data_IF_270933490798
#
_entry.id   IF_270933490798
#
_cell.length_a   1.000
_cell.length_b   1.000
_cell.length_c   1.000
_cell.angle_alpha   90.00
_cell.angle_beta   90.00
_cell.angle_gamma   90.00
#
_symmetry.space_group_name_H-M   'P 1'
#
loop_
_entity.id
_entity.type
_entity.pdbx_description
1 polymer ?
#
# COMPACT_ATOMS: atom_id res chain seq x y z
N UNK A 1 0.35 33.09 40.20
CA UNK A 1 1.14 32.12 39.67
C UNK A 1 0.24 32.56 38.25
N UNK A 2 0.54 32.64 37.08
CA UNK A 2 0.07 32.41 35.46
C UNK A 2 -0.96 31.62 35.71
N UNK A 3 -2.36 31.39 35.74
CA UNK A 3 -3.18 30.06 36.01
C UNK A 3 -2.72 29.16 34.26
N UNK A 4 -2.02 27.85 35.25
CA UNK A 4 -2.36 26.39 34.22
C UNK A 4 -3.13 26.12 33.53
N UNK A 5 -2.75 25.80 32.02
CA UNK A 5 -3.91 26.08 31.08
C UNK A 5 -4.60 24.38 31.23
N UNK A 6 -5.54 24.05 31.78
CA UNK A 6 -6.19 22.68 31.96
C UNK A 6 -5.52 21.62 31.17
N UNK A 7 -5.42 20.56 31.71
CA UNK A 7 -4.63 19.74 30.53
C UNK A 7 -6.13 19.27 29.33
N UNK A 8 -7.43 19.14 29.81
CA UNK A 8 -8.24 18.80 28.87
C UNK A 8 -8.54 20.39 27.38
N UNK A 9 -8.11 21.26 27.73
CA UNK A 9 -7.88 22.41 26.72
C UNK A 9 -6.91 22.19 26.23
N UNK A 10 -5.66 21.96 26.84
CA UNK A 10 -4.25 20.75 25.68
C UNK A 10 -4.73 20.20 24.61
N UNK A 11 -5.39 18.80 25.01
CA UNK A 11 -6.04 17.78 24.82
C UNK A 11 -7.24 18.30 23.74
N UNK A 12 -7.80 19.19 23.85
CA UNK A 12 -8.85 19.78 22.78
C UNK A 12 -8.00 20.51 21.46
N UNK A 13 -7.15 21.65 21.95
CA UNK A 13 -6.59 22.01 21.12
C UNK A 13 -5.42 20.91 20.60
N UNK A 14 -4.59 19.81 20.73
CA UNK A 14 -3.84 18.79 19.90
C UNK A 14 -4.45 18.29 19.04
N UNK A 15 -6.02 17.99 19.37
CA UNK A 15 -7.54 17.23 18.75
C UNK A 15 -7.09 17.70 17.31
N UNK A 16 -7.20 19.38 17.42
CA UNK A 16 -7.08 20.15 16.21
C UNK A 16 -5.94 20.48 15.51
N UNK A 17 -4.85 20.07 16.01
CA UNK A 17 -3.43 20.28 15.12
C UNK A 17 -3.29 18.88 14.52
N UNK A 18 -2.70 19.32 13.41
CA UNK A 18 -1.90 17.92 12.28
C UNK A 18 -1.39 17.33 12.99
N UNK A 19 -1.71 16.08 12.89
CA UNK A 19 -1.10 14.62 14.16
C UNK A 19 0.50 14.39 13.94
N UNK A 20 0.97 14.75 12.77
CA UNK A 20 2.25 14.96 12.54
C UNK A 20 3.03 15.61 13.58
N UNK A 21 2.77 16.94 13.34
CA UNK A 21 2.89 18.24 14.35
C UNK A 21 2.98 17.80 15.60
N UNK A 22 1.86 17.34 16.28
CA UNK A 22 1.40 16.65 17.75
C UNK A 22 2.49 15.80 17.96
N UNK A 23 2.99 14.82 17.01
CA UNK A 23 3.78 13.35 17.58
C UNK A 23 5.64 14.37 17.87
N UNK A 24 5.74 15.23 16.36
CA UNK A 24 7.52 15.80 16.09
C UNK A 24 7.33 17.02 16.98
N UNK A 25 6.42 17.56 17.50
CA UNK A 25 6.65 18.89 18.14
C UNK A 25 5.66 19.17 19.41
N UNK A 26 4.94 18.90 19.68
CA UNK A 26 4.16 18.60 20.71
C UNK A 26 4.44 18.21 21.94
N UNK A 27 4.42 16.63 21.25
CA UNK A 27 5.23 15.78 22.35
C UNK A 27 7.10 16.32 22.99
N UNK A 28 7.20 17.25 22.58
CA UNK A 28 8.53 17.38 23.28
C UNK A 28 8.21 18.68 23.81
N UNK A 29 7.35 19.36 23.60
CA UNK A 29 7.16 20.80 25.06
C UNK A 29 7.21 20.15 26.48
N UNK A 30 7.06 19.55 27.23
CA UNK A 30 6.77 19.23 28.45
C UNK A 30 6.27 17.35 28.53
N UNK A 31 6.82 16.92 29.89
CA UNK A 31 6.24 15.63 30.35
C UNK A 31 4.99 15.94 30.12
N UNK A 32 3.73 16.27 30.30
CA UNK A 32 2.38 16.25 30.43
C UNK A 32 1.96 16.46 28.77
N UNK A 33 2.32 17.05 27.95
CA UNK A 33 1.91 16.63 26.92
C UNK A 33 2.41 15.41 26.00
N UNK A 34 3.79 14.93 26.52
CA UNK A 34 4.44 13.50 25.94
C UNK A 34 3.46 12.55 26.28
N UNK A 35 2.87 12.80 27.79
CA UNK A 35 1.86 11.60 28.25
C UNK A 35 0.91 11.48 27.58
N UNK A 36 0.48 12.93 27.49
CA UNK A 36 -1.20 12.88 26.57
C UNK A 36 -1.07 12.11 25.29
N UNK A 37 -0.08 12.91 24.45
CA UNK A 37 -0.05 12.56 23.08
C UNK A 37 0.48 10.71 22.82
N UNK A 38 1.10 10.67 23.88
CA UNK A 38 1.55 8.89 24.30
C UNK A 38 0.44 7.69 24.47
N UNK A 39 -0.78 8.45 24.91
CA UNK A 39 -1.38 8.21 25.46
C UNK A 39 -2.88 7.51 23.88
N UNK A 40 -3.51 6.25 24.76
CA UNK A 40 -4.04 5.23 23.72
C UNK A 40 -5.56 6.50 23.32
N UNK A 41 -6.32 6.75 24.69
CA UNK A 41 -7.04 7.94 24.34
C UNK A 41 -7.02 8.44 23.50
N UNK A 42 -6.02 10.09 23.49
CA UNK A 42 -5.70 11.03 22.91
C UNK A 42 -6.12 10.71 20.93
N UNK A 43 -5.62 9.01 21.04
CA UNK A 43 -5.31 8.91 19.33
C UNK A 43 -6.82 8.16 19.26
N UNK A 44 -7.55 7.43 19.94
CA UNK A 44 -9.13 7.00 20.28
C UNK A 44 -10.08 7.82 19.59
N UNK A 45 -9.91 9.10 20.31
CA UNK A 45 -10.58 10.45 20.28
C UNK A 45 -10.43 11.05 18.87
N UNK A 46 -8.64 10.85 18.49
CA UNK A 46 -9.07 11.34 17.05
C UNK A 46 -9.53 10.43 16.16
N UNK A 47 -9.33 9.71 16.18
CA UNK A 47 -10.12 8.51 15.58
C UNK A 47 -11.53 8.43 15.21
N UNK A 48 -12.36 8.55 16.48
CA UNK A 48 -13.48 8.65 16.03
C UNK A 48 -13.82 10.16 15.41
N UNK A 49 -13.49 11.16 15.81
CA UNK A 49 -13.92 12.42 15.41
C UNK A 49 -13.77 12.37 13.87
N UNK A 50 -12.51 11.87 13.00
CA UNK A 50 -12.00 11.92 12.03
C UNK A 50 -12.71 10.82 11.06
N UNK A 51 -13.65 9.98 12.28
CA UNK A 51 -14.59 8.88 11.24
C UNK A 51 -13.86 7.49 11.02
N UNK A 52 -12.40 7.06 11.69
CA UNK A 52 -12.00 5.90 11.79
C UNK A 52 -12.58 5.16 12.91
N UNK A 53 -12.52 4.06 11.95
CA UNK A 53 -13.35 2.91 13.15
C UNK A 53 -12.08 1.47 12.64
N UNK A 54 -11.71 0.48 13.72
CA UNK A 54 -11.21 -0.56 13.41
C UNK A 54 -12.57 -1.20 12.99
N UNK A 55 -12.04 -2.47 12.30
CA UNK A 55 -12.60 -3.29 11.76
C UNK A 55 -13.52 -4.33 12.06
N UNK A 56 -12.88 -4.91 13.34
CA UNK A 56 -13.30 -5.56 14.69
C UNK A 56 -13.93 -4.64 15.46
N UNK A 57 -14.64 -4.28 16.34
CA UNK A 57 -15.67 -3.51 17.46
C UNK A 57 -15.01 -4.72 18.86
N UNK A 58 -14.39 -5.70 18.66
CA UNK A 58 -13.94 -6.80 19.43
C UNK A 58 -12.37 -6.88 19.71
N UNK A 59 -12.14 -6.34 18.86
CA UNK A 59 -10.56 -6.00 18.69
C UNK A 59 -10.32 -5.38 18.31
N UNK A 60 -9.93 -4.10 19.51
CA UNK A 60 -9.37 -2.60 19.23
C UNK A 60 -7.74 -2.82 18.80
N UNK A 61 -7.24 -1.85 18.54
CA UNK A 61 -5.90 -1.70 17.63
C UNK A 61 -5.07 -1.92 19.12
N UNK A 62 -4.02 -1.96 19.16
CA UNK A 62 -2.98 -2.23 20.31
C UNK A 62 -2.16 -1.59 20.43
N UNK A 63 -1.89 -0.45 19.25
CA UNK A 63 -1.34 0.88 19.04
C UNK A 63 -2.16 1.91 18.35
N UNK A 64 -2.98 2.80 18.78
CA UNK A 64 -4.15 3.61 18.78
C UNK A 64 -3.19 4.66 17.17
N UNK A 65 -1.89 5.31 18.01
CA UNK A 65 -1.69 6.15 17.20
C UNK A 65 -0.97 5.34 15.86
N UNK A 66 -0.61 4.03 15.67
CA UNK A 66 -0.15 3.52 14.50
C UNK A 66 -1.56 3.27 13.80
N UNK A 67 -2.84 2.79 14.67
CA UNK A 67 -3.67 2.79 13.75
C UNK A 67 -4.29 4.15 13.07
N UNK A 68 -4.39 5.22 13.59
CA UNK A 68 -4.93 6.61 12.90
C UNK A 68 -3.98 6.93 11.83
N UNK A 69 -2.48 6.60 12.08
CA UNK A 69 -1.76 6.88 11.21
C UNK A 69 -1.77 6.00 9.41
N UNK A 70 -1.69 4.46 10.04
CA UNK A 70 -2.20 3.93 8.87
C UNK A 70 -3.30 4.31 8.07
N UNK A 71 -4.52 3.76 8.91
CA UNK A 71 -6.05 4.79 8.49
C UNK A 71 -6.02 5.61 7.29
N UNK A 72 -5.55 6.88 7.87
CA UNK A 72 -5.21 8.26 7.72
C UNK A 72 -4.63 8.53 6.30
N UNK A 73 -3.83 7.11 5.87
CA UNK A 73 -2.82 7.36 4.42
C UNK A 73 -3.70 6.26 3.62
N UNK A 74 -4.37 5.41 4.22
CA UNK A 74 -4.83 3.64 3.44
C UNK A 74 -5.39 4.07 2.24
N UNK A 75 -4.79 4.09 1.27
CA UNK A 75 -5.13 4.24 -0.14
C UNK A 75 -4.57 3.07 -0.78
N UNK A 76 -5.17 2.67 -2.81
CA UNK A 76 -4.61 2.08 -3.65
C UNK A 76 -3.17 2.96 -4.20
N UNK A 77 -1.67 2.54 -3.97
CA UNK A 77 -1.03 3.36 -4.29
C UNK A 77 -0.62 3.23 -5.62
N UNK A 78 -0.83 2.22 -6.30
CA UNK A 78 -0.99 1.90 -8.04
C UNK A 78 -2.10 2.87 -8.74
N UNK A 79 -1.00 3.94 -9.77
CA UNK A 79 -1.72 5.02 -10.20
C UNK A 79 -2.76 4.16 -11.37
N UNK A 80 -3.92 4.66 -11.46
CA UNK A 80 -4.47 4.24 -12.84
C UNK A 80 -4.93 1.98 -12.84
N UNK A 81 -5.05 2.12 -12.38
CA UNK A 81 -5.75 0.54 -12.72
C UNK A 81 -6.26 0.29 -13.79
N UNK A 82 -6.71 1.46 -14.39
CA UNK A 82 -7.08 1.40 -16.13
C UNK A 82 -6.47 1.77 -16.71
N UNK A 83 -5.30 2.04 -16.98
CA UNK A 83 -4.00 2.41 -18.02
C UNK A 83 -3.10 3.62 -18.72
N UNK A 84 -3.45 4.27 -17.14
CA UNK A 84 -2.17 5.39 -17.19
C UNK A 84 -1.41 4.88 -15.74
N UNK A 85 -0.21 5.94 -15.93
CA UNK A 85 0.98 5.78 -15.02
C UNK A 85 1.96 4.31 -14.77
N UNK A 86 1.44 3.58 -15.81
CA UNK A 86 2.07 1.98 -16.45
C UNK A 86 3.16 2.64 -17.02
N UNK A 87 4.72 1.88 -16.79
CA UNK A 87 5.75 1.98 -18.24
C UNK A 87 5.55 0.39 -18.25
N UNK A 88 5.39 0.69 -20.04
CA UNK A 88 5.27 -0.73 -21.21
C UNK A 88 7.13 -0.86 -21.46
N UNK A 89 7.17 -2.57 -20.64
CA UNK A 89 8.63 -2.79 -20.54
C UNK A 89 8.69 -3.49 -22.39
N UNK A 90 7.65 -4.12 -22.40
CA UNK A 90 7.67 -4.93 -23.55
C UNK A 90 6.07 -4.79 -23.99
N UNK A 91 5.90 -5.03 -25.14
CA UNK A 91 4.69 -4.93 -25.92
C UNK A 91 4.72 -5.82 -27.10
N UNK A 92 4.73 -7.28 -26.92
CA UNK A 92 5.31 -7.85 -27.78
C UNK A 92 3.17 -8.34 -28.41
N UNK A 93 3.62 -8.73 -29.90
CA UNK A 93 2.48 -9.27 -30.38
C UNK A 93 1.26 -7.67 -30.99
N UNK A 94 0.56 -7.84 -30.91
CA UNK A 94 -0.76 -6.72 -31.44
C UNK A 94 -0.70 -5.70 -29.57
N UNK A 95 0.29 -5.41 -29.05
CA UNK A 95 0.59 -5.18 -27.82
C UNK A 95 -0.17 -5.29 -26.78
N UNK A 96 -0.26 -4.61 -25.27
CA UNK A 96 -1.08 -4.39 -24.13
C UNK A 96 -2.38 -3.60 -24.98
N UNK A 97 -3.25 -4.29 -24.75
CA UNK A 97 -5.01 -3.48 -24.99
C UNK A 97 -5.68 -3.09 -23.82
N UNK A 98 -6.22 -2.43 -23.73
CA UNK A 98 -7.18 -2.17 -22.31
C UNK A 98 -9.11 -2.49 -23.01
N UNK A 99 -9.31 -3.57 -22.83
CA UNK A 99 -10.69 -4.33 -22.96
C UNK A 99 -11.86 -4.12 -21.74
N UNK A 100 -12.74 -4.57 -22.32
CA UNK A 100 -13.94 -4.96 -21.14
C UNK A 100 -13.72 -6.40 -20.74
N UNK A 101 -14.31 -6.68 -19.82
CA UNK A 101 -13.92 -8.16 -18.77
C UNK A 101 -14.98 -9.13 -19.61
N UNK A 102 -14.36 -9.79 -20.11
CA UNK A 102 -14.73 -11.50 -20.93
C UNK A 102 -14.98 -12.27 -19.74
N UNK A 103 -15.03 -12.22 -18.58
CA UNK A 103 -15.46 -13.23 -17.43
C UNK A 103 -15.74 -12.08 -17.08
N UNK A 104 -17.52 -12.35 -15.71
CA UNK A 104 -17.57 -12.03 -14.78
C UNK A 104 -16.58 -11.24 -13.75
N UNK A 105 -16.38 -10.03 -13.56
CA UNK A 105 -15.23 -9.84 -12.20
C UNK A 105 -16.09 -9.50 -10.95
N UNK A 106 -15.61 -9.56 -9.48
CA UNK A 106 -16.14 -10.04 -8.29
C UNK A 106 -16.84 -8.56 -8.33
N UNK A 107 -16.16 -7.93 -8.56
CA UNK A 107 -16.56 -6.21 -8.09
C UNK A 107 -17.22 -5.64 -9.25
N UNK A 108 -18.53 -5.92 -9.34
CA UNK A 108 -18.76 -4.96 -10.66
C UNK A 108 -18.19 -3.44 -11.30
N UNK A 109 -18.16 -2.90 -10.50
CA UNK A 109 -17.16 -1.75 -10.66
C UNK A 109 -16.05 -1.53 -11.38
N UNK A 110 -15.60 -3.01 -11.55
CA UNK A 110 -14.44 -3.02 -12.55
C UNK A 110 -15.22 -3.50 -14.27
N UNK A 111 -15.07 -2.91 -14.82
CA UNK A 111 -15.83 -3.21 -15.77
C UNK A 111 -14.31 -3.34 -17.16
N UNK A 112 -13.57 -3.10 -16.97
CA UNK A 112 -12.28 -2.93 -18.16
C UNK A 112 -11.31 -3.41 -17.20
N UNK A 113 -10.09 -4.22 -18.19
CA UNK A 113 -9.01 -5.18 -17.85
C UNK A 113 -8.09 -4.63 -18.88
N UNK A 114 -6.51 -5.50 -18.18
CA UNK A 114 -5.46 -4.91 -19.39
C UNK A 114 -5.49 -6.29 -20.53
N UNK A 115 -5.20 -6.33 -21.67
CA UNK A 115 -5.26 -7.48 -22.47
C UNK A 115 -3.98 -7.55 -23.20
N UNK A 116 -3.66 -8.42 -23.29
CA UNK A 116 -1.75 -8.96 -23.88
C UNK A 116 -2.22 -9.58 -24.94
N UNK A 117 -1.34 -9.98 -25.80
CA UNK A 117 -1.20 -10.48 -26.99
C UNK A 117 -0.40 -11.71 -26.95
N UNK A 118 -0.29 -12.41 -28.63
CA UNK A 118 0.29 -13.49 -28.42
C UNK A 118 2.05 -13.36 -27.98
N UNK A 119 2.57 -12.17 -28.14
CA UNK A 119 3.88 -12.15 -27.59
C UNK A 119 4.35 -11.68 -26.10
N UNK A 120 5.27 -11.98 -25.37
CA UNK A 120 5.76 -11.04 -24.50
C UNK A 120 5.27 -9.77 -23.94
N UNK A 121 4.25 -9.59 -23.22
CA UNK A 121 4.14 -8.22 -22.50
C UNK A 121 4.22 -8.03 -21.05
N UNK A 122 4.79 -7.23 -20.89
CA UNK A 122 5.63 -6.74 -19.62
C UNK A 122 5.03 -5.15 -19.14
N UNK A 123 4.65 -4.88 -18.44
CA UNK A 123 4.20 -3.60 -17.53
C UNK A 123 4.92 -3.14 -16.52
N UNK A 124 5.20 -2.14 -15.95
CA UNK A 124 5.72 -2.23 -14.75
C UNK A 124 5.13 -0.55 -14.19
N UNK A 125 4.94 -0.22 -12.61
CA UNK A 125 4.50 0.70 -12.27
C UNK A 125 5.65 1.08 -10.38
N UNK A 126 6.29 2.69 -10.84
CA UNK A 126 6.99 2.63 -9.69
C UNK A 126 6.48 3.50 -8.79
N UNK A 127 6.07 3.10 -7.21
CA UNK A 127 5.45 3.75 -6.00
C UNK A 127 6.53 4.59 -5.25
N UNK A 128 6.88 6.22 -5.26
CA UNK A 128 7.78 6.41 -4.46
C UNK A 128 7.05 6.47 -2.88
N UNK A 129 7.05 5.78 -1.89
CA UNK A 129 6.15 5.77 -1.18
C UNK A 129 6.24 7.56 0.21
N UNK A 130 7.39 7.80 -0.52
CA UNK A 130 7.63 9.21 0.66
C UNK A 130 6.67 10.42 -0.10
N UNK A 131 6.71 10.19 -1.43
CA UNK A 131 5.57 10.86 -2.31
C UNK A 131 4.07 10.47 -2.10
N UNK A 132 4.00 9.60 -1.66
CA UNK A 132 2.39 9.02 -1.17
C UNK A 132 2.18 8.73 0.23
N UNK A 133 3.04 10.00 0.93
CA UNK A 133 2.70 10.08 1.96
C UNK A 133 3.47 9.42 3.40
N UNK A 134 4.16 8.39 2.75
CA UNK A 134 4.59 7.39 3.71
C UNK A 134 6.55 7.93 3.98
N UNK A 135 6.19 8.58 4.71
CA UNK A 135 8.06 9.54 5.22
C UNK A 135 8.88 8.40 5.43
N UNK A 136 10.11 8.68 5.79
CA UNK A 136 11.18 7.51 5.62
C UNK A 136 10.73 7.34 7.39
N UNK A 137 10.63 8.83 8.05
CA UNK A 137 10.63 7.97 9.46
C UNK A 137 9.64 7.13 10.11
N UNK A 138 8.54 7.60 9.03
CA UNK A 138 6.93 6.57 9.44
C UNK A 138 7.34 4.83 9.02
N UNK A 139 8.12 4.75 8.09
CA UNK A 139 8.85 3.67 7.50
C UNK A 139 9.61 2.42 8.57
N UNK A 140 10.66 3.87 8.58
CA UNK A 140 11.68 3.14 9.50
C UNK A 140 11.29 3.03 10.99
N UNK A 141 9.82 3.77 11.75
CA UNK A 141 9.63 3.37 12.66
C UNK A 141 8.52 2.18 13.10
N UNK A 142 7.66 2.53 11.78
CA UNK A 142 6.29 1.59 12.17
C UNK A 142 6.41 0.63 11.28
N UNK A 143 7.05 0.31 10.36
CA UNK A 143 7.46 -0.75 9.68
C UNK A 143 5.65 -1.41 9.32
N UNK A 144 4.90 -0.60 8.48
CA UNK A 144 3.51 -1.03 8.23
C UNK A 144 4.12 -2.27 7.37
N UNK A 145 2.87 -2.88 7.49
CA UNK A 145 2.79 -4.07 6.45
C UNK A 145 2.13 -3.56 4.97
N UNK A 146 2.80 -4.23 3.66
CA UNK A 146 2.47 -3.65 2.68
C UNK A 146 1.35 -4.91 1.91
N UNK A 147 0.19 -4.48 1.83
CA UNK A 147 -0.45 -5.51 0.94
C UNK A 147 -0.70 -5.32 -0.43
N UNK A 148 0.07 -6.72 -1.04
CA UNK A 148 -0.38 -6.83 -2.40
C UNK A 148 -1.40 -7.47 -2.58
N UNK A 149 -1.95 -7.37 -3.95
CA UNK A 149 -2.79 -7.91 -4.77
C UNK A 149 -3.12 -7.65 -6.20
N UNK A 150 -3.27 -8.80 -7.52
CA UNK A 150 -3.73 -8.33 -8.14
C UNK A 150 -4.50 -9.48 -8.65
N UNK A 151 -5.34 -9.00 -9.94
CA UNK A 151 -6.21 -10.02 -10.73
C UNK A 151 -5.88 -10.38 -11.83
N UNK A 152 -5.60 -11.69 -12.39
CA UNK A 152 -5.40 -12.04 -13.43
C UNK A 152 -6.48 -13.41 -14.05
N UNK A 153 -6.79 -13.08 -15.48
CA UNK A 153 -8.02 -14.49 -16.04
C UNK A 153 -7.50 -14.73 -17.45
N UNK A 154 -7.31 -15.98 -17.79
CA UNK A 154 -7.06 -16.43 -19.16
C UNK A 154 -8.36 -16.24 -19.39
N UNK A 155 -7.95 -16.21 -21.25
CA UNK A 155 -9.21 -16.25 -22.50
C UNK A 155 -9.32 -17.52 -22.61
N UNK A 156 -10.75 -18.17 -22.81
CA UNK A 156 -11.26 -19.17 -23.09
C UNK A 156 -10.09 -19.92 -24.62
N UNK A 157 -10.25 -19.19 -25.30
CA UNK A 157 -9.78 -19.33 -27.13
C UNK A 157 -8.32 -19.72 -26.66
N UNK A 158 -7.48 -19.30 -26.43
CA UNK A 158 -5.76 -19.57 -26.44
C UNK A 158 -5.17 -19.71 -24.67
N UNK A 159 -4.00 -20.48 -24.85
CA UNK A 159 -3.06 -20.79 -23.68
C UNK A 159 -2.79 -19.38 -22.85
N UNK A 160 -2.06 -19.44 -21.65
CA UNK A 160 -1.26 -17.97 -21.47
C UNK A 160 -0.44 -18.53 -20.38
N UNK A 161 0.48 -17.49 -19.87
CA UNK A 161 1.23 -17.60 -18.33
C UNK A 161 1.28 -16.11 -17.71
N UNK A 162 0.71 -16.54 -16.46
CA UNK A 162 0.79 -15.02 -15.53
C UNK A 162 1.86 -15.28 -15.00
N UNK A 163 2.67 -14.35 -14.59
CA UNK A 163 3.49 -14.15 -13.36
C UNK A 163 3.89 -13.07 -13.29
N UNK A 164 4.21 -12.60 -11.90
CA UNK A 164 4.20 -10.68 -11.02
C UNK A 164 5.44 -11.16 -10.67
N UNK A 165 6.11 -9.70 -10.13
CA UNK A 165 6.88 -9.81 -9.22
C UNK A 165 6.95 -8.77 -8.63
N UNK A 166 6.77 -8.62 -7.22
CA UNK A 166 6.68 -6.91 -6.33
C UNK A 166 7.98 -6.67 -5.60
N UNK A 167 8.80 -5.79 -5.77
CA UNK A 167 10.00 -5.56 -5.24
C UNK A 167 9.86 -4.49 -4.08
N UNK A 168 10.58 -4.32 -3.08
CA UNK A 168 10.40 -3.06 -2.51
C UNK A 168 11.84 -2.59 -2.27
N UNK A 169 12.08 -1.72 -2.77
CA UNK A 169 13.57 -1.04 -3.46
C UNK A 169 14.42 -0.14 -2.30
N UNK A 170 15.08 -0.35 -1.89
CA UNK A 170 16.33 1.31 -1.11
C UNK A 170 15.88 2.49 -2.26
N UNK A 171 16.75 3.39 -1.72
CA UNK A 171 17.24 4.50 -2.40
C UNK A 171 17.89 4.59 -3.36
N UNK A 172 19.13 3.46 -4.13
CA UNK A 172 19.69 2.86 -4.76
C UNK A 172 19.31 1.92 -5.65
N UNK A 173 17.61 2.13 -5.74
CA UNK A 173 16.29 1.01 -6.57
C UNK A 173 16.88 -0.39 -6.85
N UNK A 174 17.94 -0.90 -5.37
CA UNK A 174 18.20 -2.54 -5.31
C UNK A 174 16.86 -3.18 -4.05
N UNK A 175 16.86 -4.17 -4.51
CA UNK A 175 16.06 -5.25 -4.04
C UNK A 175 16.17 -5.21 -2.64
N UNK A 176 15.74 -4.92 -1.57
CA UNK A 176 15.40 -5.65 -0.36
C UNK A 176 14.41 -6.66 -0.19
N UNK A 177 13.55 -6.45 -0.62
CA UNK A 177 12.68 -7.91 -0.80
C UNK A 177 11.78 -8.25 -1.86
N UNK A 178 11.82 -9.06 -2.42
CA UNK A 178 11.07 -9.81 -3.62
C UNK A 178 10.13 -10.99 -3.49
N UNK A 179 9.17 -10.37 -3.86
CA UNK A 179 7.87 -11.54 -3.60
C UNK A 179 7.54 -11.78 -5.00
N UNK A 180 7.20 -13.00 -5.58
CA UNK A 180 7.32 -13.31 -6.68
C UNK A 180 6.66 -14.80 -6.66
N UNK A 181 5.35 -15.18 -6.78
CA UNK A 181 4.70 -16.52 -6.87
C UNK A 181 4.89 -17.39 -8.20
N UNK A 182 5.15 -18.58 -7.74
CA UNK A 182 5.10 -19.05 -9.14
C UNK A 182 3.96 -19.08 -10.25
N UNK A 183 4.51 -19.31 -11.14
CA UNK A 183 4.19 -19.16 -12.55
C UNK A 183 2.66 -19.76 -12.99
N UNK A 184 2.18 -18.64 -13.11
CA UNK A 184 0.86 -19.81 -13.42
C UNK A 184 0.33 -19.69 -15.10
N UNK A 185 0.00 -21.48 -15.48
CA UNK A 185 0.03 -21.41 -17.10
C UNK A 185 -1.49 -22.09 -17.17
N UNK A 186 -1.87 -21.28 -17.82
CA UNK A 186 -3.52 -21.83 -18.68
C UNK A 186 -3.17 -22.44 -19.96
N UNK A 187 -4.26 -23.60 -20.30
CA UNK A 187 -4.03 -24.46 -21.46
C UNK A 187 -5.31 -23.80 -22.21
N UNK A 188 -5.29 -23.75 -23.38
CA UNK A 188 -6.25 -23.74 -24.48
C UNK A 188 -7.51 -23.86 -24.23
N UNK A 189 -8.40 -23.77 -24.30
CA UNK A 189 -9.89 -24.21 -24.58
C UNK A 189 -10.45 -24.76 -22.60
N UNK A 190 -9.96 -23.34 -21.88
CA UNK A 190 -10.28 -23.11 -20.30
C UNK A 190 -11.50 -22.25 -19.89
N UNK A 191 -12.02 -23.09 -18.79
CA UNK A 191 -13.31 -22.28 -18.17
C UNK A 191 -13.02 -21.36 -17.21
N UNK A 192 -11.47 -20.89 -16.44
CA UNK A 192 -11.21 -20.42 -15.16
C UNK A 192 -11.79 -19.47 -14.84
N UNK A 193 -12.24 -19.03 -14.13
CA UNK A 193 -12.59 -17.69 -13.75
C UNK A 193 -11.67 -16.45 -12.96
N UNK A 194 -11.82 -15.19 -12.88
CA UNK A 194 -10.58 -14.39 -12.11
C UNK A 194 -10.16 -14.91 -11.07
N UNK A 195 -8.83 -15.26 -10.92
CA UNK A 195 -8.00 -15.19 -9.95
C UNK A 195 -7.16 -14.29 -9.49
N UNK A 196 -7.73 -14.49 -7.71
CA UNK A 196 -6.43 -13.49 -6.97
C UNK A 196 -5.72 -13.73 -6.58
N UNK A 197 -4.43 -13.19 -6.85
CA UNK A 197 -3.21 -13.15 -6.01
C UNK A 197 -2.98 -12.26 -4.23
N UNK A 198 -2.67 -12.39 -3.96
CA UNK A 198 -2.89 -11.62 -2.63
C UNK A 198 -1.46 -11.78 -1.78
N UNK A 199 -0.41 -11.29 -1.38
CA UNK A 199 0.32 -11.19 -0.40
C UNK A 199 0.34 -10.51 1.01
N UNK A 200 1.25 -10.40 2.18
CA UNK A 200 1.61 -9.11 2.54
C UNK A 200 3.12 -9.21 2.97
N UNK A 201 3.86 -8.10 2.28
CA UNK A 201 5.42 -8.11 2.97
C UNK A 201 5.48 -7.46 4.39
N UNK A 202 5.72 -8.57 4.91
CA UNK A 202 5.97 -7.61 6.30
C UNK A 202 7.14 -6.88 6.18
N UNK A 203 7.55 -5.61 6.39
CA UNK A 203 8.50 -4.73 6.43
C UNK A 203 9.37 -4.94 7.70
N UNK A 204 8.75 -5.73 8.26
CA UNK A 204 9.82 -5.63 9.70
C UNK A 204 11.04 -6.60 9.55
N UNK A 205 12.17 -6.20 10.05
CA UNK A 205 13.65 -6.37 9.75
C UNK A 205 14.34 -5.65 8.50
N UNK A 206 13.30 -5.24 7.56
CA UNK A 206 14.17 -4.53 6.32
C UNK A 206 14.22 -3.49 6.63
N UNK A 207 13.99 -2.57 7.76
CA UNK A 207 14.30 -1.23 8.39
C UNK A 207 15.16 -1.21 9.56
N UNK A 208 16.75 -1.91 9.44
CA UNK A 208 17.46 -1.70 10.43
C UNK A 208 17.91 -0.08 11.03
N UNK A 209 17.01 0.31 12.12
CA UNK A 209 16.85 1.35 13.15
C UNK A 209 18.32 2.18 12.73
N UNK A 210 19.37 1.64 12.50
CA UNK A 210 21.00 2.16 12.61
C UNK A 210 21.74 2.04 11.44
N UNK A 211 21.51 2.90 10.20
CA UNK A 211 22.16 3.46 9.87
C UNK A 211 22.28 4.92 9.08
N UNK A 212 23.12 5.83 9.29
CA UNK A 212 22.63 7.07 9.20
C UNK A 212 22.23 8.17 7.84
N UNK A 213 21.14 7.36 7.14
CA UNK A 213 20.28 7.52 6.22
C UNK A 213 18.82 7.17 6.16
N UNK A 214 18.64 8.02 6.91
CA UNK A 214 16.60 7.65 6.47
C UNK A 214 16.58 6.81 5.05
N UNK A 215 15.71 5.98 5.24
CA UNK A 215 15.83 5.63 3.79
C UNK A 215 14.38 5.67 2.95
N UNK A 216 14.55 6.38 1.74
CA UNK A 216 13.24 6.47 0.81
C UNK A 216 13.10 5.58 0.10
N UNK A 217 11.84 5.46 -0.08
CA UNK A 217 11.43 3.71 -0.64
C UNK A 217 10.84 3.80 -1.75
N UNK A 218 11.01 2.88 -2.83
CA UNK A 218 10.23 2.48 -4.15
C UNK A 218 9.81 1.27 -3.65
N UNK A 219 8.60 1.12 -4.09
CA UNK A 219 7.54 -0.17 -4.71
C UNK A 219 8.10 -0.65 -6.57
N UNK A 220 8.58 -1.37 -7.26
CA UNK A 220 8.58 -1.53 -8.19
C UNK A 220 7.31 -2.79 -8.07
N UNK A 221 6.62 -2.95 -9.04
CA UNK A 221 5.21 -3.79 -9.36
C UNK A 221 5.93 -4.30 -10.95
N UNK A 222 6.15 -5.82 -11.11
CA UNK A 222 6.34 -6.25 -13.03
C UNK A 222 5.03 -7.30 -12.62
N UNK A 223 4.62 -7.20 -14.03
CA UNK A 223 3.59 -7.82 -14.32
C UNK A 223 3.64 -8.34 -15.82
N UNK A 224 4.41 -9.84 -15.60
CA UNK A 224 4.49 -10.27 -17.01
C UNK A 224 3.49 -11.65 -17.65
N UNK A 225 3.59 -11.11 -18.85
CA UNK A 225 2.09 -11.71 -19.36
C UNK A 225 3.13 -12.56 -20.54
N UNK A 226 2.48 -13.87 -20.55
CA UNK A 226 3.08 -14.51 -22.12
C UNK A 226 1.83 -14.90 -22.26
N UNK A 227 1.91 -15.10 -23.78
CA UNK A 227 1.08 -16.04 -24.28
C UNK A 227 2.04 -16.74 -25.38
N UNK A 228 1.42 -18.00 -25.88
CA UNK A 228 1.70 -18.98 -26.81
C UNK A 228 0.32 -19.35 -27.45
#
# INVERSE_FOLDING_TARGET
SPADVPLAVVEEILLNLPAHQVVRVCRLVCHEWKELVDSAAHWRERCHREGFHPCEVSRPPDDWRLFYFLTKNRHNLLKNPRAEGWTIVQNGGDCWVTGGNMKPFPDETVTKCFVTSYGLCLKQQLIDLKKEGYSDAFMDRLQPPIKITDWYAPRYDCGCQYEISVELLDRRKKPLCTFQPEKVFFEQWNHEPWCQVSSIILTVKLFPYNQTNSLGFIVSLFVLLYFR
#
